data_IF_730915154455
#
_entry.id   IF_730915154455
#
_cell.length_a   1.000
_cell.length_b   1.000
_cell.length_c   1.000
_cell.angle_alpha   90.00
_cell.angle_beta   90.00
_cell.angle_gamma   90.00
#
_symmetry.space_group_name_H-M   'P 1'
#
loop_
_entity.id
_entity.type
_entity.pdbx_description
1 polymer ?
#
# COMPACT_ATOMS: atom_id res chain seq x y z
N UNK A 1 -3.54 -25.32 25.57
CA UNK A 1 -3.04 -26.01 24.36
C UNK A 1 -2.59 -25.52 23.20
N UNK A 2 -1.77 -26.07 22.60
CA UNK A 2 -0.66 -25.50 22.56
C UNK A 2 -1.09 -25.24 20.84
N UNK A 3 -1.24 -23.73 19.58
CA UNK A 3 -0.77 -23.54 18.58
C UNK A 3 -0.22 -22.80 18.62
N UNK A 4 0.71 -22.74 18.88
CA UNK A 4 2.26 -21.87 18.83
C UNK A 4 3.27 -22.14 17.72
N UNK A 5 2.63 -22.35 16.38
CA UNK A 5 3.59 -21.81 15.35
C UNK A 5 2.62 -22.06 14.39
N UNK A 6 2.08 -20.93 13.56
CA UNK A 6 2.48 -20.97 12.22
C UNK A 6 2.89 -19.53 11.66
N UNK A 7 3.40 -18.60 12.22
CA UNK A 7 4.33 -17.26 11.80
C UNK A 7 5.34 -16.91 12.26
N UNK A 8 6.05 -16.15 12.04
CA UNK A 8 7.16 -16.23 12.65
C UNK A 8 7.49 -14.85 13.55
N UNK A 9 5.77 -14.01 13.67
CA UNK A 9 5.88 -12.87 14.21
C UNK A 9 4.61 -13.19 15.13
N UNK A 10 4.75 -12.59 16.43
CA UNK A 10 3.52 -12.52 17.19
C UNK A 10 2.57 -11.67 16.77
N UNK A 11 0.86 -12.12 16.88
CA UNK A 11 -0.54 -11.35 16.31
C UNK A 11 -0.14 -9.72 16.06
N UNK A 12 0.20 -9.20 17.40
CA UNK A 12 0.70 -7.56 17.53
C UNK A 12 1.88 -7.13 16.66
N UNK A 13 2.74 -8.05 16.11
CA UNK A 13 3.81 -7.68 15.51
C UNK A 13 3.42 -7.86 14.29
N UNK A 14 2.54 -8.49 13.70
CA UNK A 14 2.00 -8.84 12.71
C UNK A 14 1.09 -8.03 11.99
N UNK A 15 -0.04 -7.16 12.90
CA UNK A 15 -0.65 -6.33 12.72
C UNK A 15 -0.16 -5.07 12.25
N UNK A 16 1.29 -4.64 13.19
CA UNK A 16 2.09 -3.73 13.43
C UNK A 16 2.83 -3.43 11.67
N UNK A 17 3.30 -4.52 10.91
CA UNK A 17 4.01 -4.91 9.56
C UNK A 17 3.19 -4.88 8.68
N UNK A 18 1.51 -5.07 8.91
CA UNK A 18 0.80 -5.19 7.77
C UNK A 18 0.45 -3.57 7.66
N UNK A 19 -0.16 -3.21 8.74
CA UNK A 19 -0.67 -1.61 8.78
C UNK A 19 0.42 -0.45 8.37
N UNK A 20 1.96 -0.95 8.80
CA UNK A 20 3.40 -0.42 8.45
C UNK A 20 3.90 -0.39 7.09
N UNK A 21 3.20 -1.56 6.50
CA UNK A 21 3.79 -1.59 4.89
C UNK A 21 2.68 -1.44 4.08
N UNK A 22 1.61 -1.64 4.27
CA UNK A 22 -0.11 -0.47 3.67
C UNK A 22 0.35 0.29 3.54
N UNK A 23 0.58 1.69 4.89
CA UNK A 23 0.57 2.84 4.71
C UNK A 23 1.86 3.03 4.37
N UNK A 24 3.00 2.70 4.33
CA UNK A 24 4.30 2.99 3.38
C UNK A 24 4.39 2.87 2.12
N UNK A 25 3.59 1.96 1.22
CA UNK A 25 3.01 1.47 -0.01
C UNK A 25 2.25 2.26 -0.71
N UNK A 26 1.39 2.89 0.24
CA UNK A 26 0.27 4.32 -0.08
C UNK A 26 1.37 5.87 -0.85
N UNK A 27 2.18 5.70 0.26
CA UNK A 27 2.42 6.69 0.18
C UNK A 27 3.93 6.73 -0.80
N UNK A 28 4.59 5.96 -1.12
CA UNK A 28 5.79 5.73 -2.30
C UNK A 28 4.70 5.21 -3.43
N UNK A 29 3.50 4.84 -3.51
CA UNK A 29 2.69 5.00 -5.01
C UNK A 29 2.79 6.27 -5.17
N UNK A 30 2.37 6.89 -4.27
CA UNK A 30 1.49 8.50 -4.38
C UNK A 30 2.59 9.55 -5.08
N UNK A 31 3.94 9.12 -4.35
CA UNK A 31 5.17 9.64 -5.17
C UNK A 31 5.41 9.24 -5.71
N UNK A 32 5.23 7.97 -6.40
CA UNK A 32 5.80 7.41 -8.18
C UNK A 32 4.38 7.54 -9.06
N UNK A 33 3.10 8.33 -8.32
CA UNK A 33 1.87 8.65 -9.47
C UNK A 33 2.56 10.21 -10.17
N UNK A 34 3.33 10.79 -8.66
CA UNK A 34 3.54 12.13 -8.80
C UNK A 34 4.87 12.62 -10.39
N UNK A 35 5.75 11.16 -10.14
CA UNK A 35 7.05 11.03 -10.64
C UNK A 35 6.42 10.67 -12.53
N UNK A 36 5.73 9.81 -11.95
CA UNK A 36 5.54 9.22 -13.57
C UNK A 36 4.35 9.92 -14.32
N UNK A 37 3.02 10.81 -13.38
CA UNK A 37 1.78 10.79 -14.47
C UNK A 37 1.92 12.58 -14.06
N UNK A 38 2.91 12.93 -13.16
CA UNK A 38 3.05 14.53 -13.17
C UNK A 38 1.77 15.60 -11.97
N UNK A 39 1.76 16.56 -11.82
CA UNK A 39 1.05 16.77 -10.78
C UNK A 39 0.28 17.76 -11.33
N UNK A 40 -0.07 18.14 -12.52
CA UNK A 40 -0.89 18.93 -13.59
C UNK A 40 -2.42 18.73 -13.17
N UNK A 41 -3.75 19.53 -13.41
CA UNK A 41 -4.98 18.89 -13.85
C UNK A 41 -5.05 17.79 -14.42
N UNK A 42 -4.97 17.89 -15.75
CA UNK A 42 -4.80 16.52 -15.80
C UNK A 42 -4.56 15.53 -15.92
N UNK A 43 -3.00 15.26 -15.15
CA UNK A 43 -2.76 14.06 -14.54
C UNK A 43 -3.48 13.55 -13.58
N UNK A 44 -4.91 14.08 -12.87
CA UNK A 44 -5.62 14.08 -11.27
C UNK A 44 -6.66 12.81 -12.44
N UNK A 45 -6.66 13.49 -14.01
CA UNK A 45 -7.65 12.17 -14.28
C UNK A 45 -7.13 11.37 -15.07
N UNK A 46 -6.06 11.02 -14.92
CA UNK A 46 -4.69 9.82 -15.43
C UNK A 46 -5.58 8.50 -15.18
N UNK A 47 -5.55 7.61 -15.89
CA UNK A 47 -5.88 6.16 -15.19
C UNK A 47 -4.35 5.34 -15.04
N UNK A 48 -3.95 5.96 -15.45
CA UNK A 48 -1.86 5.52 -15.15
C UNK A 48 -1.73 5.40 -13.56
N UNK A 49 -2.04 6.79 -12.95
CA UNK A 49 -2.01 6.73 -11.48
C UNK A 49 -2.93 5.75 -10.25
N UNK A 50 -4.09 5.27 -11.45
CA UNK A 50 -4.87 4.25 -10.46
C UNK A 50 -3.99 2.83 -10.79
N UNK A 51 -3.12 2.78 -11.92
CA UNK A 51 -2.70 1.44 -12.50
C UNK A 51 -1.38 1.42 -11.55
N UNK A 52 -0.72 2.45 -10.85
CA UNK A 52 -0.01 2.51 -10.28
C UNK A 52 0.01 1.82 -9.26
N UNK A 53 -1.09 2.80 -8.24
CA UNK A 53 -1.69 2.46 -7.14
C UNK A 53 -2.12 0.69 -6.58
N UNK A 54 -2.72 0.30 -8.04
CA UNK A 54 -2.84 -1.34 -8.26
C UNK A 54 -2.10 -1.94 -8.05
N UNK A 55 -0.80 -1.76 -9.09
CA UNK A 55 0.40 -2.47 -8.80
C UNK A 55 1.10 -2.43 -7.26
N UNK A 56 1.30 -0.66 -6.53
CA UNK A 56 1.29 -1.46 -5.22
C UNK A 56 0.67 -1.99 -4.46
N UNK A 57 -0.62 -2.61 -4.24
CA UNK A 57 -1.57 -2.97 -3.73
C UNK A 57 -0.95 -4.38 -3.82
N UNK A 58 -0.38 -4.91 -4.96
CA UNK A 58 -0.39 -6.21 -5.58
C UNK A 58 1.13 -6.31 -4.91
N UNK A 59 1.95 -5.63 -4.70
CA UNK A 59 3.37 -5.61 -4.54
C UNK A 59 3.48 -5.94 -3.07
N UNK A 60 2.64 -5.72 -2.11
CA UNK A 60 1.84 -6.05 -0.78
C UNK A 60 2.54 -6.95 -0.21
N UNK A 61 1.88 -8.11 -1.14
CA UNK A 61 2.09 -9.75 -0.82
C UNK A 61 3.37 -10.09 -0.75
N UNK A 62 4.30 -10.20 -1.72
CA UNK A 62 5.63 -10.50 -2.04
C UNK A 62 6.10 -10.07 -0.77
N UNK A 63 6.43 -8.58 -0.50
CA UNK A 63 6.81 -7.66 0.56
C UNK A 63 6.42 -8.60 1.84
N UNK A 64 5.32 -8.80 1.83
CA UNK A 64 4.85 -9.21 3.58
C UNK A 64 5.20 -10.82 3.39
N UNK A 65 5.03 -11.32 2.95
CA UNK A 65 5.68 -13.00 2.84
C UNK A 65 6.88 -12.44 3.11
N UNK A 66 8.19 -11.87 1.83
CA UNK A 66 9.67 -11.19 2.69
C UNK A 66 10.31 -11.08 4.03
N UNK A 67 8.68 -9.97 4.42
CA UNK A 67 9.13 -10.27 6.20
C UNK A 67 8.68 -10.90 6.63
N UNK A 68 8.28 -12.58 6.41
CA UNK A 68 7.95 -13.57 7.43
C UNK A 68 6.31 -12.93 7.34
N UNK A 69 5.37 -12.17 7.10
CA UNK A 69 3.95 -12.57 7.39
C UNK A 69 2.98 -13.89 6.59
N UNK A 70 2.96 -14.59 7.15
CA UNK A 70 2.11 -15.52 6.45
C UNK A 70 0.91 -15.44 5.70
N UNK A 71 0.66 -14.90 4.74
CA UNK A 71 -0.09 -14.08 3.76
C UNK A 71 -1.13 -15.44 3.40
N UNK A 72 -0.44 -17.21 3.59
CA UNK A 72 -1.49 -18.14 3.25
C UNK A 72 -2.97 -17.83 4.33
N UNK A 73 -2.94 -17.63 5.25
CA UNK A 73 -4.17 -17.16 6.05
C UNK A 73 -4.53 -15.99 6.05
N UNK A 74 -4.38 -15.03 4.83
CA UNK A 74 -4.87 -13.79 4.68
C UNK A 74 -6.39 -14.36 4.57
N UNK A 75 -7.36 -13.38 5.04
CA UNK A 75 -8.97 -13.45 4.52
C UNK A 75 -9.44 -12.22 3.89
N UNK A 76 -10.55 -12.41 3.86
CA UNK A 76 -10.83 -11.27 3.08
C UNK A 76 -10.97 -9.89 3.56
N UNK A 77 -11.10 -10.30 4.91
CA UNK A 77 -10.76 -8.86 5.81
C UNK A 77 -9.36 -7.91 5.72
N UNK A 78 -8.68 -9.00 6.05
CA UNK A 78 -7.34 -8.22 5.39
C UNK A 78 -6.59 -7.99 4.36
N UNK A 79 -7.43 -8.60 3.28
CA UNK A 79 -6.99 -8.73 2.19
C UNK A 79 -7.43 -6.96 2.05
N UNK A 80 -8.70 -6.54 2.17
CA UNK A 80 -9.49 -5.95 1.66
C UNK A 80 -8.63 -4.43 3.18
N UNK A 81 -8.14 -4.86 4.02
CA UNK A 81 -7.48 -3.67 5.16
C UNK A 81 -6.32 -3.53 3.94
N UNK A 82 -5.65 -4.20 3.48
CA UNK A 82 -4.04 -3.66 2.65
C UNK A 82 -4.18 -2.67 1.54
N UNK A 83 -5.37 -3.38 0.97
CA UNK A 83 -6.14 -2.77 -0.37
C UNK A 83 -6.68 -1.38 -0.02
N UNK A 84 -7.32 -1.34 0.46
CA UNK A 84 -8.06 0.18 1.52
C UNK A 84 -7.07 1.07 1.79
N UNK A 85 -6.18 0.48 2.92
CA UNK A 85 -4.94 1.29 3.18
C UNK A 85 -3.94 1.97 2.56
N UNK A 86 -3.95 1.20 1.46
CA UNK A 86 -2.60 1.25 0.14
C UNK A 86 -3.22 2.18 -0.44
N UNK A 87 -4.76 2.09 -1.03
CA UNK A 87 -5.61 3.52 -1.76
C UNK A 87 -5.77 4.24 -1.02
N UNK A 88 -5.96 4.44 0.35
CA UNK A 88 -6.07 5.61 1.22
C UNK A 88 -5.20 6.50 1.39
N UNK A 89 -3.44 6.26 1.45
CA UNK A 89 -2.42 6.34 1.79
C UNK A 89 -2.17 7.60 0.49
N UNK A 90 -2.22 6.48 -1.25
CA UNK A 90 -1.40 6.60 -2.20
C UNK A 90 -2.52 7.93 -2.68
N UNK A 91 -3.96 8.04 -2.26
CA UNK A 91 -4.95 9.10 -2.62
C UNK A 91 -4.34 10.61 -1.70
N UNK A 92 -4.52 10.01 -0.95
CA UNK A 92 -4.30 11.52 0.70
C UNK A 92 -2.72 11.69 -0.07
N UNK A 93 -1.85 10.96 -0.09
CA UNK A 93 -0.34 11.60 -1.27
C UNK A 93 -0.84 12.75 -1.86
N UNK A 94 -1.24 11.20 -3.00
CA UNK A 94 -1.23 11.69 -4.49
C UNK A 94 -1.90 13.33 -4.84
N UNK A 95 -2.98 13.66 -3.74
CA UNK A 95 -3.99 14.39 -3.86
C UNK A 95 -3.42 16.17 -3.16
N UNK A 96 -2.46 15.90 -2.14
CA UNK A 96 -1.76 16.78 -1.55
C UNK A 96 -0.68 17.20 -2.81
N UNK A 97 0.01 16.30 -2.84
CA UNK A 97 0.95 16.44 -4.58
C UNK A 97 0.54 17.19 -5.69
N UNK A 98 -0.86 17.12 -6.35
CA UNK A 98 -1.38 17.72 -6.84
C UNK A 98 -1.75 19.20 -6.52
N UNK A 99 -2.25 19.00 -5.47
CA UNK A 99 -3.02 20.37 -5.02
C UNK A 99 -1.96 21.31 -4.74
N UNK A 100 -0.80 20.76 -4.67
CA UNK A 100 0.73 21.86 -4.22
C UNK A 100 1.42 21.91 -5.51
N UNK A 101 0.95 21.84 -6.64
CA UNK A 101 1.61 21.97 -7.62
C UNK A 101 3.25 21.19 -7.93
N UNK A 102 3.77 20.14 -7.08
CA UNK A 102 5.09 19.71 -6.94
C UNK A 102 5.71 19.50 -8.13
N UNK A 103 6.88 19.97 -8.49
CA UNK A 103 8.07 19.86 -9.54
C UNK A 103 9.00 18.01 -9.24
N UNK A 104 9.35 18.03 -10.01
CA UNK A 104 10.73 17.67 -9.80
C UNK A 104 11.51 17.19 -10.45
#
# INVERSE_FOLDING_TARGET
>A
MATESASGLSDHMRGVTVTTSACLGGILAGLASAVVVGTTPEAAADIQAVLIMGIAVFAQYPILKLVGVDIGEFGIKDNLFVSFMTFCLWFITYAILLTSAVSF
#
